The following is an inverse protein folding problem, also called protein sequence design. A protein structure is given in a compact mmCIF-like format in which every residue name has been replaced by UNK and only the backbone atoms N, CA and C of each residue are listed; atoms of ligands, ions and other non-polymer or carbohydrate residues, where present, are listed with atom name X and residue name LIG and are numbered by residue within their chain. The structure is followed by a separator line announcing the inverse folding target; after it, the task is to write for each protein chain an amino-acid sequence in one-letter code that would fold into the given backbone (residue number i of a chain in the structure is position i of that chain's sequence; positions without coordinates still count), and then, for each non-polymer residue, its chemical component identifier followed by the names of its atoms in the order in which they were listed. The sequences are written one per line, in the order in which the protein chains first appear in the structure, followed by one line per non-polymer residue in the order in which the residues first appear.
data_IF_385060831200
#
_entry.id   IF_385060831200
#
_cell.length_a   1.000
_cell.length_b   1.000
_cell.length_c   1.000
_cell.angle_alpha   90.00
_cell.angle_beta   90.00
_cell.angle_gamma   90.00
#
_symmetry.space_group_name_H-M   'P 1'
#
loop_
_entity.id
_entity.type
_entity.pdbx_description
1 polymer ?
#
# COMPACT_ATOMS: atom_id res chain seq x y z
N UNK A 1 32.03 14.31 40.01
CA UNK A 1 31.66 13.06 38.92
C UNK A 1 30.34 13.01 39.15
N UNK A 2 29.43 13.61 37.94
CA UNK A 2 28.03 13.72 37.65
C UNK A 2 27.56 12.80 37.19
N UNK A 3 26.83 11.93 37.38
CA UNK A 3 25.82 11.33 36.31
C UNK A 3 25.10 12.07 35.61
N UNK A 4 24.91 12.06 34.34
CA UNK A 4 23.80 12.63 33.66
C UNK A 4 22.82 11.38 33.08
N UNK A 5 21.83 11.06 33.75
CA UNK A 5 20.57 10.40 33.19
C UNK A 5 20.62 10.06 31.56
N UNK A 6 21.06 8.98 31.29
CA UNK A 6 20.62 8.43 29.79
C UNK A 6 19.16 8.78 29.84
N UNK A 7 18.74 9.83 28.45
CA UNK A 7 17.35 9.72 27.89
C UNK A 7 16.74 8.45 26.94
N UNK A 8 16.15 8.14 27.68
CA UNK A 8 15.32 6.92 26.85
C UNK A 8 14.42 7.23 25.56
N UNK A 9 14.46 6.41 24.71
CA UNK A 9 13.72 6.82 23.57
C UNK A 9 12.09 6.87 23.67
N UNK A 10 11.45 7.52 23.62
CA UNK A 10 10.14 8.42 23.84
C UNK A 10 9.16 7.51 23.55
N UNK A 11 8.39 6.39 23.50
CA UNK A 11 7.32 6.02 23.62
C UNK A 11 6.71 5.74 22.23
N UNK A 12 6.69 7.59 22.56
CA UNK A 12 5.82 8.48 21.27
C UNK A 12 6.49 8.31 20.00
N UNK A 13 8.11 8.14 19.83
CA UNK A 13 8.43 8.39 18.27
C UNK A 13 8.07 6.59 17.55
N UNK A 14 8.28 5.39 18.28
CA UNK A 14 7.74 4.30 17.97
C UNK A 14 6.82 4.15 17.21
N UNK A 15 5.49 4.93 17.60
CA UNK A 15 4.21 4.76 17.00
C UNK A 15 3.83 5.51 15.72
N UNK A 16 4.64 6.67 15.14
CA UNK A 16 4.22 7.23 13.94
C UNK A 16 4.47 6.01 12.47
N UNK A 17 5.51 4.82 12.76
CA UNK A 17 5.51 4.33 11.71
C UNK A 17 4.39 3.53 10.66
N UNK A 18 3.43 3.29 11.70
CA UNK A 18 2.43 2.10 12.23
C UNK A 18 1.30 2.49 11.45
N UNK A 19 0.91 3.17 10.55
CA UNK A 19 -0.83 3.89 9.92
C UNK A 19 -0.40 2.92 8.54
N UNK A 20 -0.02 2.66 7.98
CA UNK A 20 0.50 1.79 6.57
C UNK A 20 0.13 0.16 7.72
N UNK A 21 0.36 -0.01 9.03
CA UNK A 21 0.27 -1.85 9.43
C UNK A 21 -0.16 -1.31 10.84
N UNK A 22 -1.56 -1.34 11.10
CA UNK A 22 -2.28 -1.85 12.31
C UNK A 22 -1.83 -3.40 12.64
N UNK A 23 -0.81 -3.78 13.59
CA UNK A 23 -1.02 -5.12 13.79
C UNK A 23 0.80 -5.45 14.07
N UNK A 24 0.95 -4.38 15.42
CA UNK A 24 2.28 -5.19 15.96
C UNK A 24 1.54 -6.38 16.98
N UNK A 25 2.96 -7.02 16.68
CA UNK A 25 3.42 -8.45 17.51
C UNK A 25 4.64 -7.50 18.14
N UNK A 26 4.80 -7.14 19.14
CA UNK A 26 6.50 -6.48 19.25
C UNK A 26 7.26 -8.31 19.22
N UNK A 27 8.06 -8.41 18.71
CA UNK A 27 9.27 -9.58 19.36
C UNK A 27 10.90 -8.70 19.24
N UNK A 28 10.86 -9.06 20.21
CA UNK A 28 12.09 -8.87 20.91
C UNK A 28 13.72 -9.22 20.30
N UNK A 29 14.09 -8.56 19.06
CA UNK A 29 15.39 -8.83 18.09
C UNK A 29 16.98 -8.87 19.14
N UNK A 30 17.19 -10.00 19.90
CA UNK A 30 18.35 -10.34 20.31
C UNK A 30 19.59 -10.55 19.44
N UNK A 31 20.96 -9.68 19.50
CA UNK A 31 22.00 -10.07 18.71
C UNK A 31 22.06 -10.72 17.27
N UNK A 32 22.45 -9.76 16.11
CA UNK A 32 23.24 -10.16 15.27
C UNK A 32 24.08 -9.05 15.46
N UNK A 33 25.72 -9.60 15.22
CA UNK A 33 26.76 -8.51 15.47
C UNK A 33 27.04 -7.78 14.11
N UNK A 34 28.03 -6.75 13.87
CA UNK A 34 27.67 -6.06 12.69
C UNK A 34 28.38 -6.44 11.09
N UNK A 35 27.92 -6.71 10.44
CA UNK A 35 27.90 -6.99 9.22
C UNK A 35 28.88 -5.75 8.61
N UNK A 36 29.97 -6.13 8.38
CA UNK A 36 30.85 -5.12 7.56
C UNK A 36 30.58 -4.53 6.53
N UNK A 37 30.15 -2.99 6.05
CA UNK A 37 29.85 -2.46 4.88
C UNK A 37 30.70 -2.02 3.81
N UNK A 38 30.45 -2.52 3.02
CA UNK A 38 31.20 -2.90 1.16
C UNK A 38 31.02 -1.63 1.10
N UNK A 39 32.13 0.04 1.03
CA UNK A 39 31.80 1.24 0.51
C UNK A 39 31.43 0.40 -0.81
N UNK A 40 30.79 1.15 -1.21
CA UNK A 40 30.11 1.61 -2.83
C UNK A 40 29.82 2.71 -3.26
N UNK A 41 30.45 3.34 -4.24
CA UNK A 41 30.39 5.05 -4.44
C UNK A 41 29.07 4.90 -5.33
N UNK A 42 28.58 6.17 -5.29
CA UNK A 42 27.35 5.93 -6.22
C UNK A 42 27.33 6.44 -7.65
N UNK A 43 27.03 5.33 -8.48
CA UNK A 43 27.25 5.63 -9.66
C UNK A 43 25.76 6.08 -10.39
N UNK A 44 25.63 7.48 -10.78
CA UNK A 44 24.65 8.28 -11.32
C UNK A 44 24.04 7.14 -12.98
N UNK A 45 23.16 7.47 -13.15
CA UNK A 45 22.90 7.00 -14.73
C UNK A 45 22.21 5.78 -14.68
N UNK A 46 20.55 5.81 -14.77
CA UNK A 46 19.85 4.39 -14.96
C UNK A 46 19.72 4.22 -16.04
N UNK A 47 21.49 3.01 -16.59
CA UNK A 47 21.15 2.70 -17.66
C UNK A 47 19.99 1.55 -17.72
N UNK A 48 19.00 1.32 -18.63
CA UNK A 48 18.40 0.40 -18.51
C UNK A 48 19.05 -0.91 -19.46
N UNK A 49 19.30 -1.85 -18.51
CA UNK A 49 19.60 -2.87 -19.03
C UNK A 49 19.17 -3.41 -20.58
N UNK A 50 19.72 -4.72 -21.07
CA UNK A 50 19.11 -5.13 -22.63
C UNK A 50 17.65 -5.77 -21.63
N UNK A 51 16.43 -5.08 -22.05
CA UNK A 51 15.46 -5.95 -21.44
C UNK A 51 14.84 -7.16 -22.16
N UNK A 52 15.32 -8.02 -21.28
CA UNK A 52 14.54 -9.44 -21.41
C UNK A 52 13.40 -9.57 -22.14
N UNK A 53 13.28 -10.11 -23.40
CA UNK A 53 11.88 -10.15 -23.61
C UNK A 53 10.91 -11.39 -23.03
N UNK A 54 9.47 -10.75 -23.13
CA UNK A 54 8.64 -11.98 -22.60
C UNK A 54 8.94 -13.16 -22.39
N UNK A 55 9.15 -14.34 -21.51
CA UNK A 55 9.49 -15.80 -21.37
C UNK A 55 8.05 -16.35 -20.65
N UNK A 56 7.72 -17.63 -21.70
CA UNK A 56 6.65 -17.94 -21.35
C UNK A 56 7.40 -19.10 -20.87
N UNK A 57 7.11 -20.52 -19.67
CA UNK A 57 7.59 -20.98 -19.26
C UNK A 57 7.11 -22.34 -19.46
N UNK A 58 5.97 -22.45 -20.89
CA UNK A 58 5.37 -23.50 -21.63
C UNK A 58 3.69 -23.84 -20.92
N UNK A 59 3.68 -23.70 -19.87
CA UNK A 59 2.56 -24.06 -19.33
C UNK A 59 1.11 -23.35 -19.44
N UNK A 60 0.48 -23.60 -19.36
CA UNK A 60 -0.98 -23.22 -19.66
C UNK A 60 -1.94 -23.58 -18.16
N UNK A 61 -2.64 -22.72 -17.59
CA UNK A 61 -3.31 -22.88 -16.31
C UNK A 61 -4.57 -22.21 -17.28
N UNK A 62 -6.01 -23.03 -16.91
CA UNK A 62 -7.52 -22.54 -17.35
C UNK A 62 -7.37 -21.69 -18.63
N UNK A 63 -6.34 -22.32 -19.42
CA UNK A 63 -6.29 -21.36 -20.95
C UNK A 63 -5.60 -20.48 -21.08
N UNK A 64 -4.97 -19.82 -19.80
CA UNK A 64 -3.98 -18.98 -19.61
C UNK A 64 -2.58 -19.46 -19.57
N UNK A 65 -1.72 -18.95 -20.72
CA UNK A 65 -0.37 -18.81 -20.90
C UNK A 65 0.17 -18.15 -19.36
N UNK A 66 1.47 -18.63 -18.94
CA UNK A 66 2.30 -18.92 -18.20
C UNK A 66 3.23 -18.20 -18.43
N UNK A 67 3.87 -16.49 -17.41
CA UNK A 67 5.01 -16.24 -17.72
C UNK A 67 6.09 -16.17 -16.86
N UNK A 68 7.16 -15.96 -17.01
CA UNK A 68 8.35 -16.12 -16.30
C UNK A 68 8.82 -14.57 -15.96
N UNK A 69 8.76 -14.07 -17.27
CA UNK A 69 9.06 -12.91 -17.59
C UNK A 69 8.07 -11.86 -17.98
N UNK A 70 7.69 -10.81 -18.01
CA UNK A 70 6.72 -10.10 -19.28
C UNK A 70 8.07 -8.52 -19.87
N UNK A 71 7.38 -8.31 -20.88
CA UNK A 71 7.82 -7.22 -21.52
C UNK A 71 6.49 -6.79 -22.71
N UNK A 72 5.58 -5.72 -22.05
CA UNK A 72 4.54 -5.55 -22.81
C UNK A 72 4.46 -5.65 -23.78
N UNK A 73 6.40 -4.91 -24.78
CA UNK A 73 6.07 -4.48 -25.84
C UNK A 73 5.58 -5.76 -26.79
N UNK A 74 5.90 -6.97 -26.46
CA UNK A 74 5.91 -7.95 -27.04
C UNK A 74 4.88 -8.40 -27.14
N UNK A 75 3.22 -7.91 -26.57
CA UNK A 75 2.04 -8.46 -26.47
C UNK A 75 1.54 -7.61 -27.71
N UNK A 76 0.44 -8.39 -28.56
CA UNK A 76 -0.40 -7.71 -29.81
C UNK A 76 -1.05 -6.57 -28.89
N UNK A 77 -0.81 -5.00 -29.74
CA UNK A 77 -1.78 -4.27 -29.30
C UNK A 77 -3.12 -4.15 -29.70
N UNK A 78 -4.08 -3.29 -29.35
CA UNK A 78 -5.72 -3.22 -29.27
C UNK A 78 -6.22 -4.60 -28.81
N UNK A 79 -5.82 -5.30 -27.40
CA UNK A 79 -5.95 -6.13 -27.31
C UNK A 79 -5.56 -6.44 -25.69
N UNK A 80 -6.95 -6.76 -24.91
CA UNK A 80 -6.24 -7.29 -23.76
C UNK A 80 -5.87 -8.85 -23.25
N UNK A 81 -4.91 -8.83 -22.49
CA UNK A 81 -4.09 -10.39 -22.51
C UNK A 81 -4.23 -10.77 -20.58
N UNK A 82 -4.85 -11.92 -20.86
CA UNK A 82 -4.81 -12.49 -19.61
C UNK A 82 -4.08 -13.87 -19.43
N UNK A 83 -2.80 -13.53 -18.30
CA UNK A 83 -1.76 -14.18 -18.23
C UNK A 83 -1.72 -14.89 -16.99
N UNK A 84 -0.70 -15.82 -16.30
CA UNK A 84 -0.03 -16.24 -14.96
C UNK A 84 1.21 -15.74 -15.37
N UNK A 85 2.01 -15.05 -13.94
CA UNK A 85 3.52 -14.89 -13.85
C UNK A 85 3.65 -15.85 -12.85
N UNK A 86 4.34 -16.84 -12.86
CA UNK A 86 4.81 -17.88 -12.13
C UNK A 86 5.83 -17.31 -11.13
N UNK A 87 5.49 -16.74 -9.89
CA UNK A 87 6.15 -16.97 -8.72
C UNK A 87 6.92 -17.87 -7.98
N UNK A 88 7.13 -17.55 -6.70
CA UNK A 88 7.99 -18.31 -5.84
C UNK A 88 7.61 -19.97 -5.78
N UNK A 89 8.00 -20.76 -5.28
CA UNK A 89 7.76 -22.42 -5.44
C UNK A 89 7.44 -22.36 -4.18
N UNK A 90 6.23 -23.34 -3.93
CA UNK A 90 5.21 -23.34 -2.78
C UNK A 90 5.97 -24.79 -2.25
N UNK A 91 6.08 -24.86 -0.88
CA UNK A 91 6.83 -26.32 -0.40
C UNK A 91 6.61 -27.59 -0.99
N UNK A 92 5.74 -28.36 -1.65
CA UNK A 92 5.53 -29.19 -2.41
C UNK A 92 5.77 -28.80 -4.09
N UNK A 93 6.44 -28.30 -4.33
CA UNK A 93 7.13 -27.86 -5.32
C UNK A 93 6.38 -27.22 -6.91
N UNK A 94 5.22 -27.04 -6.29
CA UNK A 94 4.36 -26.46 -7.54
C UNK A 94 4.80 -24.85 -7.31
N UNK A 95 4.43 -23.84 -8.55
CA UNK A 95 4.61 -22.46 -7.73
C UNK A 95 3.17 -21.27 -7.76
N UNK A 96 3.49 -20.44 -6.75
CA UNK A 96 2.41 -19.88 -6.71
C UNK A 96 2.38 -18.64 -8.02
N UNK A 97 1.18 -18.84 -8.57
CA UNK A 97 0.82 -18.09 -9.84
C UNK A 97 0.08 -17.11 -9.31
N UNK A 98 0.61 -15.32 -10.02
CA UNK A 98 -0.42 -14.41 -9.82
C UNK A 98 -1.04 -13.84 -10.98
N UNK A 99 -1.67 -13.66 -11.09
CA UNK A 99 -3.20 -13.32 -12.33
C UNK A 99 -2.55 -11.87 -13.00
N UNK A 100 -2.06 -11.91 -13.90
CA UNK A 100 -1.92 -10.57 -14.87
C UNK A 100 -2.73 -10.37 -15.90
N UNK A 101 -3.36 -9.11 -16.13
CA UNK A 101 -3.91 -8.51 -17.34
C UNK A 101 -3.20 -7.02 -17.97
N UNK A 102 -3.52 -7.38 -19.00
CA UNK A 102 -2.37 -6.03 -19.96
C UNK A 102 -4.02 -5.86 -20.67
N UNK A 103 -4.18 -4.64 -20.63
CA UNK A 103 -4.89 -3.96 -21.96
C UNK A 103 -3.84 -3.20 -22.64
N UNK A 104 -3.36 -3.85 -23.67
CA UNK A 104 -2.42 -2.69 -24.44
C UNK A 104 -3.13 -2.02 -25.62
N UNK A 105 -2.85 -1.16 -25.51
CA UNK A 105 -3.61 0.14 -26.24
C UNK A 105 -3.08 -0.02 -27.76
N UNK A 106 -3.97 0.22 -29.12
CA UNK A 106 -3.62 0.57 -30.44
C UNK A 106 -2.19 1.47 -30.90
N UNK A 107 -2.52 2.42 -29.71
CA UNK A 107 -1.52 3.32 -29.95
C UNK A 107 -0.51 2.97 -28.70
N UNK A 108 0.96 3.64 -29.12
CA UNK A 108 2.04 3.29 -28.82
C UNK A 108 1.71 4.98 -27.10
N UNK A 109 2.03 4.58 -26.02
CA UNK A 109 1.89 5.95 -25.48
C UNK A 109 2.77 5.54 -23.38
N UNK A 110 2.07 6.02 -22.27
CA UNK A 110 2.59 5.55 -20.96
C UNK A 110 1.96 3.93 -20.75
N UNK A 111 3.09 3.73 -19.46
CA UNK A 111 2.79 2.62 -19.38
C UNK A 111 2.20 2.01 -17.69
N UNK A 112 1.44 2.08 -17.27
CA UNK A 112 0.42 2.34 -16.05
C UNK A 112 0.90 0.53 -15.36
N UNK A 113 1.13 0.63 -13.91
CA UNK A 113 1.09 -0.40 -13.46
C UNK A 113 0.45 -0.11 -12.37
N UNK A 114 -0.72 -1.15 -12.23
CA UNK A 114 -1.74 -1.06 -11.04
C UNK A 114 -1.13 -2.83 -10.17
N UNK A 115 -1.45 -2.44 -8.83
CA UNK A 115 -1.11 -3.34 -7.87
C UNK A 115 -2.31 -3.95 -6.93
N UNK A 116 -2.83 -4.56 -6.58
CA UNK A 116 -3.51 -4.97 -5.03
C UNK A 116 -3.53 -6.54 -4.98
N UNK A 117 -3.86 -6.46 -3.61
CA UNK A 117 -3.91 -8.34 -3.46
C UNK A 117 -2.18 -8.25 -2.36
N UNK A 118 -1.74 -6.96 -1.97
CA UNK A 118 -0.31 -7.45 -1.33
C UNK A 118 -0.90 -7.66 -0.35
N UNK A 119 -2.13 -7.38 0.58
CA UNK A 119 -2.30 -8.12 1.63
C UNK A 119 -3.71 -8.89 1.22
N UNK A 120 -3.84 -10.14 1.55
CA UNK A 120 -4.83 -11.22 0.93
C UNK A 120 -6.15 -10.98 1.83
N UNK A 121 -6.32 -10.11 3.12
CA UNK A 121 -7.90 -9.40 2.92
C UNK A 121 -7.98 -8.40 2.62
N UNK A 122 -7.92 -7.63 2.00
CA UNK A 122 -7.98 -6.16 1.34
C UNK A 122 -9.09 -6.55 0.18
N UNK A 123 -10.04 -6.84 -0.08
CA UNK A 123 -10.76 -7.05 -1.18
C UNK A 123 -11.45 -5.94 -1.88
N UNK A 124 -11.74 -5.07 -1.23
CA UNK A 124 -11.95 -3.60 -2.17
C UNK A 124 -10.86 -3.44 -2.80
N UNK A 125 -9.59 -3.02 -2.99
CA UNK A 125 -8.53 -2.61 -3.29
C UNK A 125 -8.54 -3.87 -4.58
N UNK A 126 -8.66 -5.18 -4.37
CA UNK A 126 -9.18 -6.01 -5.60
C UNK A 126 -10.11 -5.18 -6.29
N UNK A 127 -11.15 -4.81 -5.86
CA UNK A 127 -12.30 -5.25 -6.69
C UNK A 127 -12.60 -3.91 -7.41
N UNK A 128 -11.46 -2.74 -7.33
CA UNK A 128 -11.36 -1.45 -7.93
C UNK A 128 -10.45 -1.82 -8.73
N UNK A 129 -9.08 -2.67 -8.97
CA UNK A 129 -8.71 -2.55 -9.89
C UNK A 129 -9.04 -3.66 -10.95
N UNK A 130 -9.52 -4.65 -10.51
CA UNK A 130 -10.63 -5.48 -11.41
C UNK A 130 -11.43 -4.56 -12.26
N UNK A 131 -12.02 -3.48 -11.82
CA UNK A 131 -13.47 -2.80 -12.13
C UNK A 131 -12.49 -2.13 -12.73
N UNK A 132 -11.58 -1.21 -12.74
CA UNK A 132 -10.62 -0.30 -13.67
C UNK A 132 -10.41 -1.02 -15.16
N UNK A 133 -9.74 -1.92 -14.83
CA UNK A 133 -9.26 -3.14 -15.91
C UNK A 133 -10.48 -3.48 -17.08
N UNK A 134 -11.54 -4.00 -16.78
CA UNK A 134 -12.83 -4.30 -16.85
C UNK A 134 -13.37 -2.62 -17.75
N UNK A 135 -13.16 -1.66 -17.66
CA UNK A 135 -13.96 -0.27 -18.39
C UNK A 135 -13.10 -0.04 -19.35
N UNK A 136 -11.65 -0.21 -19.43
CA UNK A 136 -10.64 -0.40 -20.60
C UNK A 136 -11.29 -0.85 -21.91
N UNK A 137 -10.95 -0.52 -22.93
CA UNK A 137 -11.20 -0.59 -24.45
C UNK A 137 -9.69 -0.67 -24.92
N UNK A 138 -8.80 -1.24 -25.35
CA UNK A 138 -7.48 -1.29 -25.92
C UNK A 138 -7.68 -0.74 -27.15
N UNK A 139 -8.85 -0.86 -27.76
CA UNK A 139 -8.82 -0.70 -29.37
C UNK A 139 -8.70 1.84 -29.38
N UNK A 140 -9.01 1.70 -28.66
CA UNK A 140 -9.71 3.29 -28.26
C UNK A 140 -8.49 3.42 -27.53
N UNK A 141 -7.32 2.80 -26.81
CA UNK A 141 -6.29 3.37 -25.77
C UNK A 141 -5.01 3.64 -26.64
N UNK A 142 -4.29 4.48 -26.36
CA UNK A 142 -2.89 5.03 -26.40
C UNK A 142 -1.88 4.44 -24.82
N UNK A 143 -0.94 3.38 -25.17
CA UNK A 143 -0.17 2.87 -24.09
C UNK A 143 -0.86 1.85 -23.39
N UNK A 144 -0.10 1.46 -22.38
CA UNK A 144 -0.74 0.06 -21.66
C UNK A 144 -1.22 0.61 -20.25
N UNK A 145 -2.40 -0.27 -19.71
CA UNK A 145 -2.09 -0.56 -18.49
C UNK A 145 -1.96 -2.28 -18.16
N UNK A 146 -1.30 -2.66 -17.42
CA UNK A 146 -0.92 -3.73 -16.10
C UNK A 146 -1.81 -3.71 -15.54
N UNK A 147 -2.03 -4.64 -14.57
CA UNK A 147 -2.66 -5.09 -13.18
C UNK A 147 -2.13 -6.58 -13.00
N UNK A 148 -2.07 -6.37 -11.56
CA UNK A 148 -1.74 -7.69 -10.57
C UNK A 148 -2.85 -7.90 -9.27
N UNK A 149 -3.80 -8.14 -9.12
CA UNK A 149 -4.56 -8.35 -8.65
C UNK A 149 -4.51 -9.25 -7.47
N UNK A 150 -3.69 -10.27 -7.11
CA UNK A 150 -3.46 -11.32 -6.22
C UNK A 150 -2.39 -11.52 -5.91
N UNK A 151 -1.29 -10.35 -5.76
CA UNK A 151 -0.06 -10.40 -4.91
C UNK A 151 0.24 -11.40 -4.18
N UNK A 152 -0.32 -11.71 -3.35
CA UNK A 152 0.07 -12.74 -2.20
C UNK A 152 -1.36 -13.44 -1.72
N UNK A 153 -1.10 -14.55 -2.89
CA UNK A 153 -2.23 -15.66 -3.14
C UNK A 153 -2.30 -16.07 -1.99
N UNK A 154 -1.19 -16.56 -1.37
CA UNK A 154 -1.64 -17.87 0.24
C UNK A 154 -2.46 -16.74 0.96
N UNK A 155 -1.92 -15.83 0.97
CA UNK A 155 -2.86 -14.92 2.37
C UNK A 155 -4.29 -14.60 1.71
N UNK A 156 -4.37 -14.47 0.21
CA UNK A 156 -6.15 -14.39 -0.10
C UNK A 156 -6.50 -15.48 0.45
N UNK A 157 -6.08 -16.27 -0.20
CA UNK A 157 -6.50 -18.38 0.08
C UNK A 157 -7.04 -18.42 1.60
N UNK A 158 -6.52 -17.83 2.70
CA UNK A 158 -6.28 -17.62 3.89
C UNK A 158 -7.17 -16.55 4.57
N UNK A 159 -7.62 -15.80 3.58
CA UNK A 159 -8.86 -14.26 4.09
C UNK A 159 -7.92 -13.68 5.02
N UNK A 160 -6.64 -13.54 5.54
CA UNK A 160 -5.66 -12.99 6.01
C UNK A 160 -4.74 -11.67 5.96
N UNK A 161 -4.13 -11.03 6.42
CA UNK A 161 -3.35 -9.83 6.22
C UNK A 161 -2.13 -10.13 5.41
N UNK A 162 -1.51 -11.30 6.17
CA UNK A 162 0.05 -11.20 5.97
C UNK A 162 -0.09 -12.86 5.28
N UNK A 163 0.94 -13.32 4.61
CA UNK A 163 1.77 -14.09 3.87
C UNK A 163 2.26 -15.39 5.11
N UNK A 164 1.39 -16.21 4.44
CA UNK A 164 1.97 -17.58 5.75
C UNK A 164 3.22 -18.36 4.84
N UNK A 165 4.20 -17.69 6.33
CA UNK A 165 5.31 -18.17 5.52
C UNK A 165 5.77 -19.65 6.52
N UNK A 166 6.12 -20.87 5.78
CA UNK A 166 6.40 -21.86 6.57
C UNK A 166 8.02 -22.46 7.03
N UNK A 167 8.19 -20.75 8.02
CA UNK A 167 10.11 -20.87 8.39
C UNK A 167 10.14 -22.27 9.73
N UNK A 168 9.96 -21.17 11.18
CA UNK A 168 9.95 -22.36 12.27
C UNK A 168 8.47 -22.45 12.73
N UNK A 169 7.95 -23.29 11.88
CA UNK A 169 5.96 -23.76 12.22
C UNK A 169 5.47 -22.59 11.29
N UNK A 170 4.78 -21.55 11.98
CA UNK A 170 4.00 -20.71 10.70
C UNK A 170 4.44 -19.69 11.00
N UNK A 171 5.21 -18.44 10.43
CA UNK A 171 5.82 -17.06 10.78
C UNK A 171 4.39 -16.37 9.70
N UNK A 172 4.11 -15.16 10.04
CA UNK A 172 3.30 -14.81 9.15
C UNK A 172 4.08 -13.30 8.73
N UNK A 173 3.97 -13.22 7.51
CA UNK A 173 5.13 -11.71 6.96
C UNK A 173 4.36 -11.13 6.47
N UNK A 174 4.28 -9.73 6.56
CA UNK A 174 3.90 -8.87 5.95
C UNK A 174 4.46 -8.58 4.67
N UNK A 175 4.21 -8.62 3.61
CA UNK A 175 4.45 -8.57 2.08
C UNK A 175 4.69 -7.20 1.72
N UNK A 176 3.89 -6.30 2.02
CA UNK A 176 4.30 -5.10 2.49
C UNK A 176 5.52 -4.36 3.19
N UNK A 177 6.23 -5.01 3.43
CA UNK A 177 7.56 -4.63 4.06
C UNK A 177 8.71 -5.49 3.29
N UNK A 178 8.25 -6.34 2.30
CA UNK A 178 9.35 -7.07 1.82
C UNK A 178 10.16 -6.56 0.37
N UNK A 179 9.53 -5.24 -0.16
CA UNK A 179 9.53 -4.75 -1.79
C UNK A 179 10.99 -4.22 -1.34
N UNK A 180 12.20 -4.11 -2.70
CA UNK A 180 11.81 -4.47 -3.86
C UNK A 180 12.21 -6.31 -3.80
N UNK A 181 12.22 -6.80 -2.48
CA UNK A 181 12.86 -7.94 -2.37
C UNK A 181 14.14 -8.47 -2.79
N UNK A 182 14.27 -10.03 -2.59
CA UNK A 182 15.18 -10.31 -2.59
C UNK A 182 15.32 -11.73 -3.06
N UNK A 183 15.74 -12.24 -4.26
CA UNK A 183 15.83 -13.64 -4.78
C UNK A 183 16.76 -14.40 -3.63
N UNK A 184 17.43 -14.40 -3.62
CA UNK A 184 17.98 -14.96 -2.39
C UNK A 184 17.51 -14.76 -1.11
N UNK A 185 16.52 -14.25 -0.77
CA UNK A 185 16.02 -14.01 0.26
C UNK A 185 15.68 -14.93 1.37
N UNK A 186 15.68 -14.88 2.57
CA UNK A 186 15.44 -15.58 3.68
C UNK A 186 14.44 -16.35 3.57
N UNK A 187 13.09 -15.80 3.11
CA UNK A 187 11.70 -15.86 2.70
C UNK A 187 11.13 -15.67 1.84
N UNK A 188 10.04 -17.21 1.71
CA UNK A 188 9.57 -17.18 0.57
C UNK A 188 8.72 -15.92 0.41
N UNK A 189 8.01 -14.81 0.74
CA UNK A 189 7.55 -13.67 0.67
C UNK A 189 8.75 -12.59 -0.23
N UNK A 190 9.68 -12.54 0.75
CA UNK A 190 11.11 -11.89 0.12
C UNK A 190 11.39 -12.34 -1.13
N UNK A 191 11.57 -13.47 -1.93
CA UNK A 191 11.64 -13.99 -3.02
C UNK A 191 10.59 -13.61 -4.24
N UNK A 192 9.41 -13.87 -3.55
CA UNK A 192 8.22 -13.55 -4.53
C UNK A 192 8.02 -11.91 -5.00
N UNK A 193 8.62 -11.24 -3.96
CA UNK A 193 8.60 -9.76 -3.77
C UNK A 193 9.33 -9.25 -4.63
N UNK A 194 10.89 -9.98 -5.07
CA UNK A 194 12.30 -9.88 -6.03
C UNK A 194 11.87 -10.51 -7.28
N UNK A 195 10.92 -11.37 -7.61
CA UNK A 195 10.54 -12.13 -8.98
C UNK A 195 9.32 -11.11 -9.22
N UNK A 196 8.71 -10.97 -8.40
CA UNK A 196 7.07 -9.71 -9.12
C UNK A 196 7.91 -8.65 -9.44
N UNK A 197 9.03 -7.76 -8.28
CA UNK A 197 9.36 -6.07 -8.94
C UNK A 197 10.03 -6.23 -10.00
N UNK A 198 11.25 -6.88 -10.16
CA UNK A 198 12.07 -7.56 -10.95
C UNK A 198 11.87 -7.89 -12.47
N UNK A 199 10.77 -8.81 -12.81
CA UNK A 199 10.46 -9.38 -14.00
C UNK A 199 8.98 -8.90 -13.98
N UNK A 200 8.15 -8.21 -13.59
CA UNK A 200 7.08 -7.93 -14.37
C UNK A 200 6.81 -6.84 -13.94
N UNK A 201 6.82 -6.13 -12.94
CA UNK A 201 6.29 -4.81 -12.48
C UNK A 201 7.30 -3.82 -12.94
N UNK A 202 8.55 -3.56 -12.27
CA UNK A 202 9.25 -2.35 -12.55
C UNK A 202 9.64 -2.31 -14.02
N UNK A 203 9.89 -3.56 -15.24
CA UNK A 203 10.22 -3.30 -16.63
C UNK A 203 9.29 -2.83 -17.37
N UNK A 204 7.91 -2.89 -16.90
CA UNK A 204 7.09 -2.08 -17.65
C UNK A 204 6.27 -0.94 -17.32
N UNK A 205 6.67 -0.18 -15.89
CA UNK A 205 6.10 0.44 -15.14
C UNK A 205 6.71 2.17 -15.78
N UNK A 206 6.10 3.04 -15.84
CA UNK A 206 6.01 4.93 -15.82
C UNK A 206 6.33 5.37 -15.11
N UNK A 207 4.63 4.75 -14.23
CA UNK A 207 3.96 5.12 -12.79
C UNK A 207 3.46 3.98 -12.35
N UNK A 208 3.13 3.53 -11.21
CA UNK A 208 2.67 2.97 -10.58
C UNK A 208 1.56 3.24 -9.32
N UNK A 209 0.95 2.21 -8.97
CA UNK A 209 -0.42 2.97 -8.12
C UNK A 209 -0.65 1.32 -7.36
N UNK A 210 -0.54 1.18 -6.16
CA UNK A 210 -0.43 0.70 -5.00
C UNK A 210 -1.62 0.29 -4.06
N UNK A 211 -2.43 -0.21 -4.69
CA UNK A 211 -4.08 -0.32 -4.04
C UNK A 211 -4.06 -0.80 -2.69
N UNK A 212 -4.26 -0.40 -1.72
CA UNK A 212 -4.82 -1.07 -0.43
C UNK A 212 -6.01 -0.55 0.51
N UNK A 213 -6.43 -1.46 1.20
CA UNK A 213 -7.59 -1.36 2.26
C UNK A 213 -6.79 -0.62 3.73
N UNK A 214 -7.50 -0.08 4.59
CA UNK A 214 -7.75 -0.48 6.24
C UNK A 214 -7.26 -2.32 6.37
N UNK A 215 -6.52 -2.69 7.53
CA UNK A 215 -6.69 -4.00 7.88
C UNK A 215 -7.94 -4.29 8.78
N UNK A 216 -7.70 -5.86 8.27
CA UNK A 216 -8.99 -6.67 9.33
C UNK A 216 -8.87 -5.53 11.15
N UNK A 217 -10.35 -5.11 11.42
CA UNK A 217 -10.81 -4.50 12.93
C UNK A 217 -10.20 -3.49 13.19
N UNK A 218 -9.57 -2.86 11.58
CA UNK A 218 -9.33 -1.46 11.44
C UNK A 218 -9.86 -0.64 9.91
N UNK A 219 -10.66 0.05 10.53
CA UNK A 219 -11.29 0.92 9.16
C UNK A 219 -11.00 1.87 8.64
N UNK A 220 -10.42 2.48 7.42
CA UNK A 220 -10.02 3.63 7.03
C UNK A 220 -11.06 4.52 6.21
N UNK A 221 -10.89 6.11 5.95
CA UNK A 221 -11.41 6.73 5.27
C UNK A 221 -11.07 6.32 3.35
N UNK A 222 -11.42 6.91 2.42
CA UNK A 222 -11.23 6.73 1.10
C UNK A 222 -10.23 8.14 1.46
N UNK A 223 -8.82 7.67 1.09
CA UNK A 223 -7.85 8.71 0.85
C UNK A 223 -6.71 7.85 0.14
N UNK A 224 -5.33 8.85 -0.18
CA UNK A 224 -4.32 8.21 -0.42
C UNK A 224 -2.73 8.75 0.29
N UNK A 225 -2.18 7.72 0.12
CA UNK A 225 -0.88 8.14 1.03
C UNK A 225 0.84 8.58 -0.10
N UNK A 226 0.84 9.07 -0.25
CA UNK A 226 2.15 9.85 -1.41
C UNK A 226 2.63 11.07 -1.24
N UNK A 227 4.17 11.26 -1.67
CA UNK A 227 4.41 12.31 -1.28
C UNK A 227 4.20 13.70 -2.17
N UNK A 228 3.46 14.46 -1.70
CA UNK A 228 3.47 16.05 -2.18
C UNK A 228 4.54 16.81 -2.99
N UNK A 229 5.59 16.66 -2.54
CA UNK A 229 6.60 16.76 -2.93
C UNK A 229 7.47 16.75 -4.33
N UNK A 230 6.62 15.50 -4.73
CA UNK A 230 7.52 15.05 -6.02
C UNK A 230 5.92 15.08 -7.20
N UNK A 231 6.48 16.22 -8.37
CA UNK A 231 5.25 17.11 -9.00
C UNK A 231 4.00 16.14 -9.44
N UNK A 232 5.05 14.92 -10.50
CA UNK A 232 4.27 13.74 -11.06
C UNK A 232 2.88 13.01 -9.79
N UNK A 233 3.47 12.65 -8.65
CA UNK A 233 2.72 11.65 -7.88
C UNK A 233 1.74 12.38 -7.23
N UNK A 234 1.88 13.96 -6.29
CA UNK A 234 1.35 14.97 -6.35
C UNK A 234 -0.14 15.02 -7.84
N UNK A 235 0.26 15.65 -8.78
CA UNK A 235 -0.64 15.26 -9.66
C UNK A 235 -1.59 14.22 -10.09
N UNK A 236 -0.93 13.18 -10.03
CA UNK A 236 -1.92 12.16 -9.11
C UNK A 236 -2.86 12.03 -8.22
N UNK A 237 -2.19 12.21 -7.01
CA UNK A 237 -3.17 12.45 -5.92
C UNK A 237 -4.26 13.42 -6.03
N UNK A 238 -3.68 14.49 -6.64
CA UNK A 238 -5.19 15.57 -6.57
C UNK A 238 -6.23 15.23 -7.71
N UNK A 239 -5.89 14.20 -8.67
CA UNK A 239 -6.70 13.50 -9.73
C UNK A 239 -7.99 12.78 -8.63
N UNK A 240 -8.00 12.03 -7.48
CA UNK A 240 -8.75 11.49 -7.11
C UNK A 240 -10.03 12.32 -5.87
N UNK A 241 -11.17 11.72 -6.43
CA UNK A 241 -11.85 12.66 -5.14
C UNK A 241 -12.40 12.02 -4.41
N UNK A 242 -11.15 11.89 -3.36
CA UNK A 242 -11.13 11.51 -1.92
C UNK A 242 -11.00 12.94 -0.85
N UNK A 243 -11.08 13.01 0.22
CA UNK A 243 -11.43 13.78 0.86
C UNK A 243 -10.30 14.00 1.65
N UNK A 244 -9.02 13.41 1.71
CA UNK A 244 -8.05 13.72 2.47
C UNK A 244 -6.23 12.93 1.71
N UNK A 245 -5.33 13.08 1.95
CA UNK A 245 -4.35 13.00 1.43
C UNK A 245 -3.41 13.04 2.53
N UNK A 246 -2.87 11.77 2.87
CA UNK A 246 -1.52 11.57 4.13
C UNK A 246 -0.41 11.85 2.93
N UNK A 247 0.35 13.29 3.09
CA UNK A 247 1.80 13.47 2.89
C UNK A 247 2.61 12.84 3.25
N UNK A 248 2.92 11.44 2.58
CA UNK A 248 4.10 10.40 3.49
C UNK A 248 4.36 9.69 2.56
N UNK A 249 5.95 9.50 2.04
CA UNK A 249 6.88 8.42 0.99
C UNK A 249 7.80 8.10 2.09
N UNK A 250 7.86 7.64 3.04
CA UNK A 250 8.76 7.02 3.84
C UNK A 250 8.86 5.80 4.55
N UNK A 251 8.09 4.93 3.89
CA UNK A 251 8.48 3.33 4.42
C UNK A 251 8.77 3.08 3.91
N UNK A 252 10.04 2.21 4.51
CA UNK A 252 10.79 0.99 4.11
C UNK A 252 10.21 -0.08 3.33
N UNK A 253 10.49 -0.79 2.70
CA UNK A 253 9.68 -2.33 2.12
C UNK A 253 8.54 -2.30 1.64
N UNK A 254 8.01 -0.64 1.83
CA UNK A 254 6.55 -0.98 0.23
C UNK A 254 6.84 -1.06 -0.77
N UNK A 255 5.36 -1.24 -1.33
CA UNK A 255 5.51 -1.36 -2.66
C UNK A 255 5.94 0.12 -3.33
N UNK A 256 5.05 0.91 -3.31
CA UNK A 256 4.93 1.90 -3.64
C UNK A 256 6.17 2.58 -3.65
N UNK A 257 7.18 3.16 -2.39
CA UNK A 257 8.60 3.18 -1.98
C UNK A 257 9.69 2.80 -3.22
N UNK A 258 9.52 1.36 -3.18
CA UNK A 258 10.23 0.60 -3.86
C UNK A 258 10.63 0.82 -5.39
N UNK A 259 9.07 1.72 -5.96
CA UNK A 259 8.96 1.53 -7.66
C UNK A 259 9.40 3.39 -7.10
N UNK A 260 9.25 4.20 -5.96
CA UNK A 260 10.08 5.40 -6.10
C UNK A 260 11.38 5.78 -6.57
N UNK A 261 12.08 4.37 -5.63
CA UNK A 261 13.37 4.31 -5.15
C UNK A 261 14.18 4.30 -6.39
N UNK A 262 13.63 3.52 -7.68
CA UNK A 262 13.97 3.12 -9.12
C UNK A 262 13.75 5.02 -10.45
N UNK A 263 13.09 5.60 -9.55
CA UNK A 263 12.36 6.84 -10.36
C UNK A 263 10.98 6.75 -11.07
N UNK A 264 10.33 5.98 -10.40
CA UNK A 264 8.80 5.51 -11.08
C UNK A 264 7.76 5.81 -10.07
N UNK A 265 7.45 7.08 -10.52
CA UNK A 265 6.34 7.84 -9.97
C UNK A 265 5.21 6.99 -9.11
N UNK A 266 4.69 6.74 -7.76
CA UNK A 266 3.98 5.56 -7.13
C UNK A 266 3.14 6.26 -5.86
N UNK A 267 2.05 5.80 -5.65
CA UNK A 267 1.55 5.89 -4.47
C UNK A 267 0.36 5.19 -3.91
N UNK A 268 -0.26 5.23 -2.99
CA UNK A 268 -0.87 4.22 -2.31
C UNK A 268 -2.54 4.54 -2.38
N UNK A 269 -3.36 4.42 -2.84
CA UNK A 269 -5.06 4.29 -2.34
C UNK A 269 -5.35 3.42 -1.28
N UNK A 270 -6.29 3.82 -0.53
CA UNK A 270 -6.43 3.17 0.84
C UNK A 270 -8.42 3.43 0.63
N UNK A 271 -8.75 2.16 0.48
CA UNK A 271 -10.08 1.83 0.32
C UNK A 271 -11.33 1.32 0.84
N UNK A 272 -11.16 1.84 2.05
CA UNK A 272 -12.26 1.18 3.45
C UNK A 272 -11.63 0.04 4.08
N UNK A 273 -12.17 -0.37 4.56
CA UNK A 273 -12.11 -1.95 5.24
C UNK A 273 -11.75 -2.71 4.40
N UNK A 274 -10.78 -3.94 5.08
CA UNK A 274 -10.44 -5.14 5.22
C UNK A 274 -11.81 -5.99 4.91
N UNK A 275 -11.91 -7.05 4.21
CA UNK A 275 -12.60 -8.36 4.03
C UNK A 275 -14.10 -7.95 3.57
N UNK A 276 -14.21 -6.88 3.05
CA UNK A 276 -15.43 -6.31 2.71
C UNK A 276 -15.56 -5.08 1.25
N UNK A 277 -16.49 -5.29 0.88
CA UNK A 277 -16.78 -4.26 -0.84
C UNK A 277 -17.24 -3.33 -0.50
N UNK A 278 -16.77 -2.27 -0.62
CA UNK A 278 -17.60 -0.74 -0.25
C UNK A 278 -17.45 -0.15 -1.65
N UNK A 279 -18.62 -0.57 -1.96
CA UNK A 279 -18.96 -0.22 -3.76
C UNK A 279 -18.87 1.29 -3.95
N UNK A 280 -19.61 2.27 -2.99
CA UNK A 280 -19.11 3.61 -2.91
C UNK A 280 -17.95 4.03 -2.98
N UNK A 281 -17.15 3.57 -1.83
CA UNK A 281 -15.30 4.15 -2.05
C UNK A 281 -15.10 3.16 -3.13
N UNK A 282 -15.32 1.84 -3.65
CA UNK A 282 -14.74 1.41 -4.68
C UNK A 282 -14.50 2.29 -5.68
N UNK A 283 -15.97 3.12 -6.47
CA UNK A 283 -16.40 4.02 -7.40
C UNK A 283 -15.64 5.61 -7.41
N UNK A 284 -15.53 5.74 -6.34
CA UNK A 284 -14.49 6.56 -6.36
C UNK A 284 -12.77 6.36 -6.19
N UNK A 285 -12.47 5.53 -6.48
CA UNK A 285 -10.76 5.03 -6.84
C UNK A 285 -10.87 4.27 -7.76
N UNK A 286 -12.24 3.99 -8.64
CA UNK A 286 -12.26 3.84 -9.83
C UNK A 286 -12.02 5.12 -10.76
N UNK A 287 -13.12 6.17 -10.18
CA UNK A 287 -12.94 7.27 -10.98
C UNK A 287 -11.63 8.05 -11.05
N UNK A 288 -11.23 8.02 -9.97
CA UNK A 288 -9.69 8.99 -9.95
C UNK A 288 -8.40 8.14 -10.20
N UNK A 289 -8.38 6.67 -10.50
CA UNK A 289 -7.65 6.21 -11.86
C UNK A 289 -8.54 6.35 -12.92
N UNK A 290 -9.21 5.91 -13.39
CA UNK A 290 -9.52 6.99 -14.56
C UNK A 290 -8.98 8.04 -15.37
N UNK A 291 -9.13 9.14 -13.75
CA UNK A 291 -8.76 10.18 -14.08
C UNK A 291 -6.86 10.08 -13.92
N UNK A 292 -6.25 9.34 -13.19
CA UNK A 292 -4.78 9.42 -13.80
C UNK A 292 -4.76 8.91 -15.08
N UNK A 293 -5.40 8.10 -15.62
CA UNK A 293 -4.76 7.23 -16.98
C UNK A 293 -5.48 8.12 -18.18
N UNK A 294 -6.69 9.22 -17.99
CA UNK A 294 -6.73 9.92 -18.72
C UNK A 294 -5.72 11.19 -19.11
N UNK A 295 -5.04 11.81 -17.46
CA UNK A 295 -4.16 12.54 -17.20
C UNK A 295 -2.50 12.21 -18.30
N UNK A 296 -2.56 10.76 -18.08
CA UNK A 296 -1.63 10.34 -18.91
C UNK A 296 -1.42 10.39 -20.69
N UNK A 297 -2.45 10.38 -20.76
CA UNK A 297 -3.00 10.07 -22.68
C UNK A 297 -3.45 8.75 -22.55
N UNK A 298 -3.69 7.94 -21.59
CA UNK A 298 -4.13 6.62 -21.76
C UNK A 298 -5.47 6.29 -22.61
N UNK A 299 -6.28 6.98 -22.03
CA UNK A 299 -7.80 7.03 -21.83
C UNK A 299 -7.84 7.94 -22.55
N UNK A 300 -8.58 8.58 -23.67
CA UNK A 300 -9.29 9.45 -24.12
C UNK A 300 -10.93 10.20 -23.18
N UNK A 301 -11.21 11.22 -22.96
CA UNK A 301 -12.36 11.79 -22.31
C UNK A 301 -12.31 12.63 -21.44
N UNK A 302 -13.43 13.27 -20.98
CA UNK A 302 -13.47 14.62 -19.95
C UNK A 302 -13.07 13.89 -18.55
N UNK A 303 -12.13 14.56 -17.81
CA UNK A 303 -12.11 14.28 -16.19
C UNK A 303 -13.20 14.04 -15.71
N UNK A 304 -13.38 12.96 -14.75
CA UNK A 304 -14.68 13.13 -13.56
C UNK A 304 -14.16 13.78 -13.06
N UNK A 305 -14.32 14.09 -11.05
CA UNK A 305 -14.62 14.60 -10.15
C UNK A 305 -13.39 14.36 -9.97
N UNK A 306 -12.40 15.30 -9.50
CA UNK A 306 -11.26 15.57 -8.49
C UNK A 306 -10.82 16.05 -7.14
N UNK A 307 -9.94 15.80 -6.39
CA UNK A 307 -9.71 16.92 -5.47
C UNK A 307 -9.82 17.98 -5.09
N UNK A 308 -9.66 18.50 -6.86
CA UNK A 308 -10.51 20.05 -6.30
C UNK A 308 -11.79 20.42 -6.68
N UNK A 309 -12.54 18.92 -6.31
CA UNK A 309 -14.07 19.25 -6.39
C UNK A 309 -14.08 19.41 -4.72
N UNK A 310 -13.64 19.18 -4.05
CA UNK A 310 -13.77 18.79 -2.65
C UNK A 310 -12.59 19.77 -1.84
N UNK A 311 -12.92 19.91 -1.03
CA UNK A 311 -12.50 20.58 0.92
C UNK A 311 -11.31 19.74 1.38
N UNK A 312 -9.94 18.83 0.30
CA UNK A 312 -8.66 17.77 0.86
C UNK A 312 -8.67 18.45 1.71
N UNK A 313 -8.72 17.49 2.66
CA UNK A 313 -7.47 18.08 3.76
C UNK A 313 -6.46 17.27 3.64
N UNK A 314 -5.15 17.72 3.84
CA UNK A 314 -3.78 17.14 3.73
C UNK A 314 -3.28 17.60 4.74
N UNK A 315 -2.57 15.99 5.03
CA UNK A 315 -2.06 16.09 6.50
C UNK A 315 -0.88 15.68 6.61
N UNK A 316 0.54 15.76 6.95
CA UNK A 316 2.01 15.15 7.31
C UNK A 316 2.13 14.03 7.54
N UNK A 317 1.45 13.80 9.23
CA UNK A 317 1.59 13.48 10.31
C UNK A 317 0.01 12.59 10.71
N UNK A 318 0.11 11.23 11.01
CA UNK A 318 -0.60 10.67 11.81
C UNK A 318 -0.61 10.72 13.43
N UNK A 319 -1.45 11.01 14.20
CA UNK A 319 -1.63 10.69 15.86
C UNK A 319 -2.84 9.50 16.07
N UNK A 320 -2.36 8.41 16.28
CA UNK A 320 -2.55 7.33 16.89
C UNK A 320 -3.13 7.53 18.65
N UNK A 321 -4.60 7.25 18.68
CA UNK A 321 -4.99 6.95 19.89
C UNK A 321 -4.77 5.35 20.47
N UNK A 322 -4.32 4.79 21.29
CA UNK A 322 -4.33 3.57 21.68
C UNK A 322 -4.82 2.88 23.24
N UNK A 323 -5.65 1.89 22.73
CA UNK A 323 -6.44 1.27 24.27
C UNK A 323 -5.39 1.38 25.12
N UNK A 324 -5.86 1.76 26.53
CA UNK A 324 -4.65 1.55 27.48
C UNK A 324 -5.67 0.75 28.51
N UNK A 325 -6.76 0.08 28.51
CA UNK A 325 -7.59 -1.09 29.02
C UNK A 325 -8.25 -1.60 28.21
N UNK A 326 -8.75 -3.09 28.31
CA UNK A 326 -9.68 -4.22 28.02
C UNK A 326 -10.94 -4.21 27.61
N UNK A 327 -11.65 -4.41 27.06
CA UNK A 327 -13.43 -4.19 26.78
C UNK A 327 -13.82 -3.63 25.68
N UNK A 328 -15.12 -3.06 25.57
CA UNK A 328 -16.21 -2.85 24.15
C UNK A 328 -15.53 -1.50 24.28
N UNK A 329 -15.34 -0.86 22.67
CA UNK A 329 -15.11 0.18 22.60
C UNK A 329 -16.34 1.30 21.56
N UNK A 330 -16.47 2.01 22.30
CA UNK A 330 -17.56 3.19 21.68
C UNK A 330 -16.94 4.20 21.14
N UNK A 331 -16.87 4.37 19.97
CA UNK A 331 -16.51 5.75 19.09
C UNK A 331 -17.57 6.70 19.33
N UNK A 332 -16.93 8.08 19.63
CA UNK A 332 -17.76 9.28 19.69
C UNK A 332 -17.29 10.10 18.32
N UNK A 333 -16.64 9.88 17.53
CA UNK A 333 -16.17 10.62 16.18
C UNK A 333 -16.58 9.33 15.11
N UNK A 334 -17.07 9.78 13.74
CA UNK A 334 -16.66 9.10 12.65
C UNK A 334 -14.98 9.61 11.83
N UNK A 335 -15.17 8.64 10.82
CA UNK A 335 -14.23 8.76 9.73
C UNK A 335 -15.11 9.67 9.18
N UNK A 336 -13.55 11.06 8.76
CA UNK A 336 -13.80 12.04 8.31
C UNK A 336 -14.23 13.46 9.12
N UNK A 337 -14.63 12.73 10.45
CA UNK A 337 -14.91 14.35 11.13
C UNK A 337 -13.47 15.03 11.75
N UNK A 338 -13.74 16.31 11.67
CA UNK A 338 -13.00 17.41 12.15
C UNK A 338 -12.94 17.28 13.56
N UNK A 339 -11.49 17.27 14.44
CA UNK A 339 -11.42 17.11 16.08
C UNK A 339 -10.25 17.96 16.43
N UNK A 340 -11.00 18.69 17.93
CA UNK A 340 -9.64 19.44 18.06
C UNK A 340 -9.12 19.17 19.21
N UNK A 341 -7.51 19.44 19.96
CA UNK A 341 -6.85 19.20 20.76
C UNK A 341 -7.71 18.74 22.36
N UNK A 342 -7.97 17.69 22.69
CA UNK A 342 -8.97 17.24 24.14
C UNK A 342 -9.97 16.78 23.65
N UNK A 343 -10.51 17.07 22.52
CA UNK A 343 -11.98 16.45 21.88
C UNK A 343 -12.03 14.45 22.64
N UNK A 344 -13.13 14.32 23.27
CA UNK A 344 -13.30 13.14 23.65
C UNK A 344 -13.74 12.47 22.25
N UNK A 345 -12.74 11.13 21.65
CA UNK A 345 -13.07 10.71 20.90
C UNK A 345 -13.48 8.88 20.93
N UNK A 346 -12.90 8.41 21.85
CA UNK A 346 -13.32 7.56 22.48
C UNK A 346 -14.18 6.85 24.00
N UNK A 347 -14.35 5.98 24.42
CA UNK A 347 -14.65 5.31 25.49
C UNK A 347 -14.55 3.92 25.25
N UNK A 348 -14.42 3.28 26.44
CA UNK A 348 -13.81 1.88 26.69
C UNK A 348 -15.04 1.28 27.54
N UNK A 349 -15.66 0.53 27.88
CA UNK A 349 -16.49 -0.59 28.71
C UNK A 349 -15.67 -1.73 29.07
N UNK A 350 -15.99 -2.44 30.21
CA UNK A 350 -15.73 -3.28 30.82
C UNK A 350 -16.87 -4.00 30.51
N UNK A 351 -16.90 -5.80 30.80
CA UNK A 351 -18.01 -6.71 30.83
C UNK A 351 -19.53 -6.58 31.47
N UNK A 352 -19.09 -5.26 32.45
CA UNK A 352 -20.23 -4.70 33.36
C UNK A 352 -20.87 -3.76 33.34
N UNK A 353 -20.49 -3.32 31.23
CA UNK A 353 -20.89 -1.82 31.24
C UNK A 353 -20.27 -0.78 31.76
N UNK A 354 -19.34 -0.90 32.96
CA UNK A 354 -18.57 0.67 33.88
C UNK A 354 -17.83 0.61 32.72
N UNK A 355 -17.67 2.27 32.24
CA UNK A 355 -16.41 3.09 31.74
C UNK A 355 -14.98 2.50 32.27
N UNK A 356 -14.22 2.32 31.89
CA UNK A 356 -12.80 2.08 32.34
C UNK A 356 -11.69 2.51 31.70
N UNK A 357 -12.23 3.74 30.42
CA UNK A 357 -11.17 4.58 30.21
C UNK A 357 -11.76 5.65 29.17
N UNK A 358 -11.31 6.71 28.91
CA UNK A 358 -12.01 7.71 28.17
C UNK A 358 -10.55 8.41 27.32
N UNK A 359 -10.72 8.36 26.02
CA UNK A 359 -9.89 8.82 24.96
C UNK A 359 -10.11 9.94 24.76
N UNK A 360 -9.28 11.44 24.70
CA UNK A 360 -9.64 12.20 24.49
C UNK A 360 -7.88 12.46 22.66
N UNK A 361 -8.34 13.09 22.04
CA UNK A 361 -7.35 13.69 21.01
C UNK A 361 -6.34 14.41 21.67
N UNK A 362 -4.79 14.05 21.22
CA UNK A 362 -3.53 15.00 21.79
C UNK A 362 -3.36 16.13 20.59
N UNK A 363 -4.18 16.05 19.20
CA UNK A 363 -4.12 17.35 17.95
C UNK A 363 -5.35 17.57 17.89
N UNK A 364 -5.32 18.70 16.74
CA UNK A 364 -6.43 18.62 16.12
C UNK A 364 -6.13 18.62 14.85
N UNK A 365 -6.85 17.85 13.82
CA UNK A 365 -7.30 16.98 12.73
C UNK A 365 -8.14 16.76 12.18
N UNK A 366 -7.89 15.56 11.39
CA UNK A 366 -9.09 15.00 11.15
C UNK A 366 -9.29 13.21 11.32
N UNK A 367 -10.27 12.82 11.38
CA UNK A 367 -10.60 11.16 11.93
C UNK A 367 -10.16 10.36 10.73
N UNK A 368 -8.93 9.98 10.49
CA UNK A 368 -8.54 9.20 8.84
C UNK A 368 -8.60 7.58 9.14
N UNK A 369 -8.76 6.90 10.37
CA UNK A 369 -8.70 5.47 10.62
C UNK A 369 -9.51 5.80 11.96
N UNK A 370 -10.57 4.34 12.05
CA UNK A 370 -10.97 3.36 13.63
C UNK A 370 -10.99 2.24 13.66
N UNK A 371 -11.20 2.14 15.17
CA UNK A 371 -11.06 0.86 15.32
C UNK A 371 -12.43 -0.20 14.45
N UNK A 372 -12.80 -1.43 13.82
CA UNK A 372 -14.23 -1.62 13.47
C UNK A 372 -14.70 -3.01 14.34
N UNK A 373 -13.69 -3.46 14.81
CA UNK A 373 -13.73 -4.61 16.00
C UNK A 373 -14.21 -3.72 17.53
N UNK A 374 -15.46 -3.90 17.49
CA UNK A 374 -15.95 -3.66 19.15
C UNK A 374 -15.33 -3.77 20.09
N UNK A 375 -14.29 -4.80 20.23
CA UNK A 375 -13.51 -5.08 21.27
C UNK A 375 -12.14 -4.73 20.81
N UNK A 376 -11.46 -4.29 22.59
CA UNK A 376 -9.62 -3.86 21.89
C UNK A 376 -9.42 -4.20 23.47
N UNK A 377 -7.95 -4.51 23.31
CA UNK A 377 -6.86 -4.72 24.76
C UNK A 377 -5.85 -3.70 24.15
N UNK A 378 -5.60 -3.67 25.62
CA UNK A 378 -3.88 -2.36 25.73
C UNK A 378 -2.84 -2.39 24.86
N UNK A 379 -3.11 -1.30 24.08
CA UNK A 379 -2.02 -1.09 22.90
C UNK A 379 -2.64 -1.42 21.90
N UNK A 380 -3.52 -1.36 21.34
CA UNK A 380 -4.02 -1.85 19.97
C UNK A 380 -4.51 0.25 19.80
N UNK A 381 -4.78 0.52 18.41
CA UNK A 381 -5.12 1.64 17.95
C UNK A 381 -6.61 1.21 17.69
N UNK A 382 -7.40 2.82 18.60
CA UNK A 382 -8.69 2.92 18.50
C UNK A 382 -9.21 4.11 17.36
N UNK A 383 -8.27 4.98 17.41
CA UNK A 383 -8.55 6.12 16.30
C UNK A 383 -7.26 6.33 15.75
N UNK A 384 -7.15 6.85 14.44
CA UNK A 384 -6.23 7.55 13.89
C UNK A 384 -6.42 8.94 13.34
N UNK A 385 -5.80 10.01 13.47
CA UNK A 385 -6.11 11.42 13.41
C UNK A 385 -4.87 11.95 12.60
N UNK A 386 -4.98 12.11 11.07
CA UNK A 386 -4.53 12.55 9.88
C UNK A 386 -4.55 14.29 10.28
N UNK A 387 -3.11 15.00 10.76
CA UNK A 387 -2.75 16.51 10.94
C UNK A 387 -1.53 16.66 10.60
N UNK A 388 -1.26 18.05 10.47
CA UNK A 388 -0.45 18.41 10.49
C UNK A 388 0.75 19.22 11.30
N UNK A 389 1.73 18.06 11.15
CA UNK A 389 3.29 19.07 12.42
C UNK A 389 3.70 19.65 11.94
N UNK A 390 4.15 20.71 12.36
CA UNK A 390 5.00 21.85 12.51
C UNK A 390 6.13 21.02 12.47
N UNK A 391 6.81 21.51 11.19
CA UNK A 391 8.56 21.15 10.35
C UNK A 391 9.02 22.33 11.80
N UNK A 392 9.83 21.70 12.70
CA UNK A 392 11.09 22.74 13.34
C UNK A 392 11.47 23.53 12.27
N UNK A 393 11.70 24.75 12.45
CA UNK A 393 12.83 25.68 11.51
C UNK A 393 14.07 24.99 11.83
N UNK A 394 14.85 24.66 10.48
CA UNK A 394 16.00 24.01 10.62
C UNK A 394 15.91 22.87 10.82
N UNK A 395 15.30 21.99 11.06
CA UNK A 395 15.60 19.90 10.80
C UNK A 395 15.23 20.15 9.32
N UNK A 396 16.59 19.73 8.40
CA UNK A 396 16.85 19.37 7.04
C UNK A 396 15.70 17.94 6.92
N UNK A 397 15.45 18.02 5.83
CA UNK A 397 14.84 16.49 5.99
C UNK A 397 15.50 14.91 5.99
N UNK A 398 15.22 14.10 7.05
CA UNK A 398 16.19 13.09 7.37
C UNK A 398 17.42 13.13 6.39
N UNK A 399 18.60 12.73 7.49
CA UNK A 399 20.12 12.52 7.13
C UNK A 399 19.51 11.55 6.25
N UNK A 400 20.22 10.72 5.08
CA UNK A 400 20.36 9.26 4.39
C UNK A 400 20.72 8.20 4.76
#
# INVERSE_FOLDING_TARGET
MSDKPKKGLDRRDFVIASIATVGASAVLARNAGPAQAQDSAPSGGAASGPTQGTVYTGDVIQGKKVIAVLDVNDLEPGQKHLLYFQGVEMSAGQHWYVSVTVAKGAKPGKRGVLVSGVHGDEMSSIHTVQTVMNQLDPAEMSGTVMAVTDVSRPAIESMQRRWPNQGRGMDLIDMNREWPGNENGVTAASRHAALLFNRLLRPNADFAIDFHTGTTGFEVTAFNIGGMDVPEVKAMLELYPVAQIFDNHVYPGVLHNAFMDTGIPSFTPEVGAARVLNLEMISLFVEGTMNVLKHHGIVAGPMGRTGKDLDVFVGNSAFPILATASGLVEHLVKLNDKVEAGQKVAIQRNSFGEVVAEYVSGVAGEITGQRSDAVSEPGNPLVFILFNKATPEGVEAYPE
#
